data_IF_240108871480
#
_entry.id   IF_240108871480
#
_cell.length_a   1.000
_cell.length_b   1.000
_cell.length_c   1.000
_cell.angle_alpha   90.00
_cell.angle_beta   90.00
_cell.angle_gamma   90.00
#
_symmetry.space_group_name_H-M   'P 1'
#
loop_
_entity.id
_entity.type
_entity.pdbx_description
1 polymer ?
#
# COMPACT_ATOMS: atom_id res chain seq x y z
N UNK A 1 10.78 -17.97 -12.02
CA UNK A 1 11.19 -16.44 -11.82
C UNK A 1 11.10 -16.99 -10.01
N UNK A 2 12.04 -16.84 -9.38
CA UNK A 2 12.02 -17.52 -7.89
C UNK A 2 11.46 -16.36 -6.83
N UNK A 3 9.92 -16.47 -6.53
CA UNK A 3 9.45 -15.55 -5.78
C UNK A 3 9.20 -15.95 -4.62
N UNK A 4 9.81 -17.07 -3.93
CA UNK A 4 10.02 -17.77 -2.77
C UNK A 4 10.47 -16.81 -1.69
N UNK A 5 11.15 -15.90 -1.84
CA UNK A 5 11.84 -14.77 -0.91
C UNK A 5 10.52 -13.98 -0.79
N UNK A 6 9.72 -13.46 -1.34
CA UNK A 6 8.63 -12.47 -1.28
C UNK A 6 7.40 -13.21 -0.51
N UNK A 7 7.32 -14.49 -1.13
CA UNK A 7 6.33 -15.32 -0.32
C UNK A 7 6.41 -15.34 1.16
N UNK A 8 7.96 -16.34 1.38
CA UNK A 8 8.86 -16.17 2.69
C UNK A 8 8.13 -14.70 3.46
N UNK A 9 8.67 -13.15 3.18
CA UNK A 9 8.39 -12.45 3.72
C UNK A 9 6.98 -11.85 3.64
N UNK A 10 6.21 -12.33 3.45
CA UNK A 10 4.61 -12.34 3.30
C UNK A 10 3.77 -12.96 4.58
N UNK A 11 4.34 -14.68 4.39
CA UNK A 11 4.40 -15.37 5.25
C UNK A 11 4.77 -15.11 6.82
N UNK A 12 6.04 -14.34 6.97
CA UNK A 12 6.54 -14.27 8.39
C UNK A 12 6.52 -12.87 8.45
N UNK A 13 5.22 -12.26 7.58
CA UNK A 13 4.84 -10.71 7.95
C UNK A 13 5.97 -9.64 7.92
N UNK A 14 6.68 -9.92 7.53
CA UNK A 14 8.10 -8.45 7.13
C UNK A 14 8.12 -7.58 6.43
N UNK A 15 6.64 -6.92 6.23
CA UNK A 15 6.28 -6.33 5.55
C UNK A 15 6.98 -5.15 4.64
N UNK A 16 8.12 -4.48 5.88
CA UNK A 16 8.94 -3.46 5.89
C UNK A 16 10.15 -3.94 4.67
N UNK A 17 10.23 -4.90 4.36
CA UNK A 17 11.70 -6.07 4.05
C UNK A 17 11.16 -6.21 2.41
N UNK A 18 9.70 -6.14 1.94
CA UNK A 18 9.45 -6.69 0.59
C UNK A 18 9.43 -5.85 0.08
N UNK A 19 9.65 -4.51 -0.04
CA UNK A 19 10.11 -3.31 -0.97
C UNK A 19 11.89 -3.78 -1.29
N UNK A 20 12.35 -3.49 -0.68
CA UNK A 20 14.03 -4.28 -0.77
C UNK A 20 14.34 -5.07 -1.74
N UNK A 21 13.90 -6.35 -0.96
CA UNK A 21 13.35 -7.80 -1.74
C UNK A 21 13.05 -7.63 -3.32
N UNK A 22 11.78 -6.78 -3.52
CA UNK A 22 11.33 -7.13 -4.95
C UNK A 22 12.25 -5.89 -6.09
N UNK A 23 12.61 -4.86 -5.00
CA UNK A 23 13.82 -4.04 -6.03
C UNK A 23 15.10 -4.53 -5.93
N UNK A 24 15.66 -5.87 -5.70
CA UNK A 24 17.03 -6.50 -5.43
C UNK A 24 16.77 -7.37 -6.51
N UNK A 25 15.23 -7.91 -6.43
CA UNK A 25 15.14 -8.67 -7.83
C UNK A 25 14.98 -8.63 -8.75
N UNK A 26 14.27 -7.21 -9.06
CA UNK A 26 14.28 -6.59 -10.51
C UNK A 26 14.90 -6.12 -11.18
N UNK A 27 16.35 -6.06 -10.26
CA UNK A 27 17.60 -5.22 -10.69
C UNK A 27 18.54 -6.53 -10.90
N UNK A 28 18.31 -7.84 -10.70
CA UNK A 28 18.48 -9.63 -11.01
C UNK A 28 18.37 -9.85 -12.07
N UNK A 29 16.96 -9.50 -12.25
CA UNK A 29 16.19 -10.19 -13.13
C UNK A 29 16.40 -9.34 -14.58
N UNK A 30 16.62 -7.98 -14.77
CA UNK A 30 17.05 -6.92 -15.34
C UNK A 30 18.04 -7.24 -16.12
N UNK A 31 19.43 -7.69 -15.07
CA UNK A 31 20.45 -7.87 -15.70
C UNK A 31 20.73 -9.25 -16.46
N UNK A 32 19.74 -10.22 -15.59
CA UNK A 32 19.88 -11.78 -16.36
C UNK A 32 18.85 -11.58 -18.20
N UNK A 33 18.58 -10.41 -18.34
CA UNK A 33 18.17 -10.41 -19.49
C UNK A 33 16.91 -11.13 -20.10
N UNK A 34 15.84 -11.44 -18.42
CA UNK A 34 14.72 -12.44 -18.70
C UNK A 34 13.55 -11.18 -19.01
N UNK A 35 12.87 -11.74 -19.65
CA UNK A 35 11.28 -10.80 -20.07
C UNK A 35 11.05 -11.32 -18.49
N UNK A 36 10.39 -10.16 -17.65
CA UNK A 36 10.01 -10.50 -16.57
C UNK A 36 8.37 -9.73 -16.31
N UNK A 37 8.25 -8.94 -17.56
CA UNK A 37 7.01 -7.91 -16.98
C UNK A 37 5.89 -8.42 -16.79
N UNK A 38 5.91 -9.77 -17.53
CA UNK A 38 3.86 -10.04 -17.16
C UNK A 38 4.12 -11.30 -16.37
N UNK A 39 4.88 -11.62 -15.60
CA UNK A 39 4.95 -12.84 -14.38
C UNK A 39 5.54 -11.72 -12.82
N UNK A 40 5.75 -10.62 -12.89
CA UNK A 40 5.87 -9.95 -11.60
C UNK A 40 4.72 -9.23 -11.31
N UNK A 41 5.18 -9.48 -9.46
CA UNK A 41 3.81 -9.19 -8.75
C UNK A 41 3.91 -7.70 -7.93
N UNK A 42 3.44 -7.42 -9.47
CA UNK A 42 3.06 -5.58 -9.45
C UNK A 42 2.41 -5.08 -7.86
N UNK A 43 1.17 -5.68 -7.99
CA UNK A 43 0.22 -5.19 -6.83
C UNK A 43 1.56 -5.52 -5.57
N UNK A 44 1.47 -5.98 -4.84
CA UNK A 44 2.60 -6.22 -3.74
C UNK A 44 3.78 -5.52 -3.78
N UNK A 45 4.40 -5.42 -4.75
CA UNK A 45 5.66 -4.35 -5.04
C UNK A 45 5.08 -2.96 -4.79
N UNK A 46 3.98 -2.61 -5.23
CA UNK A 46 3.82 -1.30 -5.04
C UNK A 46 3.11 -1.28 -4.03
N UNK A 47 2.20 -2.24 -3.08
CA UNK A 47 2.06 -1.63 -1.58
C UNK A 47 3.21 -2.25 -0.43
N UNK A 48 4.66 -2.92 -0.71
CA UNK A 48 5.30 -2.83 -0.26
C UNK A 48 6.14 -1.50 -0.27
N UNK A 49 6.25 -0.42 -1.51
CA UNK A 49 6.60 0.68 -1.63
C UNK A 49 5.86 2.07 -0.35
N UNK A 50 4.43 1.62 -0.54
CA UNK A 50 3.42 2.32 0.12
C UNK A 50 3.32 1.89 1.95
N UNK A 51 4.19 0.70 1.91
CA UNK A 51 4.03 0.84 3.59
C UNK A 51 5.61 1.21 3.86
N UNK A 52 6.65 1.08 3.19
CA UNK A 52 7.90 2.19 3.49
C UNK A 52 7.99 3.49 3.36
N UNK A 53 6.71 4.25 2.89
CA UNK A 53 6.28 5.37 3.14
C UNK A 53 7.42 5.88 1.56
N UNK A 54 7.54 4.62 0.92
CA UNK A 54 8.62 5.53 -0.72
C UNK A 54 7.61 5.87 -1.94
N UNK A 55 6.72 6.50 -1.54
CA UNK A 55 5.97 7.28 -2.73
C UNK A 55 6.63 7.29 -4.37
N UNK A 56 7.67 8.14 -4.13
CA UNK A 56 8.32 7.91 -5.01
C UNK A 56 8.92 6.69 -5.94
N UNK A 57 9.31 5.77 -5.19
CA UNK A 57 9.64 4.45 -5.82
C UNK A 57 8.42 4.11 -6.41
N UNK A 58 7.85 4.37 -5.63
CA UNK A 58 6.11 3.55 -6.40
C UNK A 58 5.56 4.24 -7.37
N UNK A 59 5.76 5.51 -8.16
CA UNK A 59 5.46 6.42 -9.11
C UNK A 59 6.51 5.83 -9.93
N UNK A 60 8.15 5.58 -9.61
CA UNK A 60 8.70 5.13 -10.96
C UNK A 60 8.17 4.13 -11.57
N UNK A 61 8.28 3.02 -10.54
CA UNK A 61 7.67 1.40 -10.57
C UNK A 61 6.28 1.61 -11.55
N UNK A 62 5.58 2.48 -11.19
CA UNK A 62 4.26 2.37 -12.18
C UNK A 62 4.43 2.70 -13.32
N UNK A 63 5.11 3.76 -13.86
CA UNK A 63 5.77 4.11 -15.08
C UNK A 63 6.65 3.09 -15.79
N UNK A 64 7.18 2.09 -15.22
CA UNK A 64 7.58 1.07 -16.12
C UNK A 64 6.87 0.11 -16.20
N UNK A 65 5.83 -0.23 -15.64
CA UNK A 65 4.30 -1.12 -16.13
C UNK A 65 3.84 -1.35 -17.23
N UNK A 66 3.75 -2.00 -17.56
CA UNK A 66 3.31 -1.93 -19.49
C UNK A 66 1.97 -1.77 -19.52
N UNK A 67 1.30 -0.95 -20.15
CA UNK A 67 0.08 -0.81 -20.15
C UNK A 67 -1.29 -2.38 -20.29
N UNK A 68 -0.57 -3.10 -20.79
CA UNK A 68 -0.98 -4.47 -21.01
C UNK A 68 -1.71 -5.43 -19.35
N UNK A 69 -0.68 -4.86 -18.52
CA UNK A 69 -1.02 -5.40 -17.34
C UNK A 69 -1.62 -4.77 -16.61
N UNK A 70 -1.64 -3.04 -16.99
CA UNK A 70 -2.80 -2.00 -16.14
C UNK A 70 -4.32 -2.43 -16.47
N UNK A 71 -4.32 -3.20 -17.92
CA UNK A 71 -5.88 -2.95 -18.06
C UNK A 71 -6.35 -4.74 -17.63
N UNK A 72 -4.93 -5.79 -17.90
CA UNK A 72 -5.69 -6.97 -17.12
C UNK A 72 -5.53 -7.35 -15.97
N UNK A 73 -4.61 -6.73 -15.05
CA UNK A 73 -4.68 -6.36 -13.51
C UNK A 73 -5.61 -5.71 -12.72
N UNK A 74 -6.67 -5.43 -12.12
CA UNK A 74 -7.13 -4.69 -11.68
C UNK A 74 -6.71 -4.27 -9.80
N UNK A 75 -6.27 -5.42 -9.83
CA UNK A 75 -5.75 -5.23 -8.41
C UNK A 75 -4.39 -3.92 -8.32
N UNK A 76 -3.65 -4.26 -9.41
CA UNK A 76 -2.46 -3.19 -9.83
C UNK A 76 -2.73 -1.48 -9.49
N UNK A 77 -4.18 -1.87 -10.67
CA UNK A 77 -4.83 0.02 -10.50
C UNK A 77 -5.29 0.29 -8.52
N UNK A 78 -6.15 -0.77 -8.37
CA UNK A 78 -6.88 -0.71 -7.07
C UNK A 78 -5.37 -0.14 -6.06
N UNK A 79 -4.56 -0.67 -6.19
CA UNK A 79 -3.06 -0.38 -5.00
C UNK A 79 -2.61 0.73 -5.88
N UNK A 80 -2.80 1.23 -6.73
CA UNK A 80 -2.10 2.61 -7.60
C UNK A 80 -3.59 4.01 -7.34
N UNK A 81 -4.54 3.66 -6.88
CA UNK A 81 -5.45 4.30 -6.32
C UNK A 81 -5.44 4.98 -4.75
N UNK A 82 -5.04 3.75 -4.18
CA UNK A 82 -4.51 4.19 -2.87
C UNK A 82 -3.45 5.13 -2.68
N UNK A 83 -2.15 4.70 -3.40
CA UNK A 83 -1.04 5.62 -3.33
C UNK A 83 -1.88 7.07 -4.15
N UNK A 84 -2.29 7.37 -5.28
CA UNK A 84 -3.06 8.69 -5.14
C UNK A 84 -3.92 9.26 -4.42
N UNK A 85 -4.66 8.60 -3.64
CA UNK A 85 -4.75 9.60 -2.29
C UNK A 85 -3.74 9.96 -1.22
N UNK A 86 -2.67 8.90 -1.18
CA UNK A 86 -1.96 9.31 -0.10
C UNK A 86 -1.35 10.49 -1.10
N UNK A 87 -0.99 10.25 -2.36
CA UNK A 87 -0.10 11.62 -2.90
C UNK A 87 -1.10 12.87 -2.66
N UNK A 88 -2.20 12.60 -2.77
CA UNK A 88 -3.13 14.33 -2.45
C UNK A 88 -3.07 14.09 -1.03
N UNK A 89 -2.71 13.35 0.11
CA UNK A 89 -2.58 13.52 1.94
C UNK A 89 -4.74 13.51 1.80
N UNK A 90 -5.14 12.88 0.93
CA UNK A 90 -6.80 12.49 0.89
C UNK A 90 -6.83 11.40 2.31
N UNK A 91 -6.66 11.94 3.67
CA UNK A 91 -7.10 10.69 4.14
C UNK A 91 -7.99 9.78 4.37
N UNK A 92 -9.58 10.25 3.99
CA UNK A 92 -10.48 9.64 3.85
C UNK A 92 -10.43 8.71 2.88
N UNK A 93 -10.20 9.45 1.76
CA UNK A 93 -10.00 8.64 0.40
C UNK A 93 -9.03 7.40 0.56
N UNK A 94 -7.90 7.70 1.21
CA UNK A 94 -6.86 6.53 1.88
C UNK A 94 -8.01 5.43 1.80
N UNK A 95 -8.80 5.14 2.84
CA UNK A 95 -9.67 4.56 3.68
C UNK A 95 -10.88 4.28 3.07
N UNK A 96 -11.21 4.77 2.43
CA UNK A 96 -12.15 4.69 1.09
C UNK A 96 -11.73 3.41 -0.44
N UNK A 97 -10.28 3.89 -0.61
CA UNK A 97 -9.57 2.99 -1.96
C UNK A 97 -9.27 1.90 -0.87
N UNK A 98 -9.05 1.45 0.03
CA UNK A 98 -8.68 0.19 0.56
C UNK A 98 -10.15 -0.33 0.49
N UNK A 99 -11.33 0.01 1.33
CA UNK A 99 -12.37 -0.45 1.27
C UNK A 99 -13.02 -0.90 0.20
N UNK A 100 -13.36 0.14 -1.11
CA UNK A 100 -13.61 -0.13 -2.32
C UNK A 100 -13.43 -1.29 -3.25
N UNK A 101 -12.18 -1.93 -2.79
CA UNK A 101 -11.64 -2.82 -3.82
C UNK A 101 -11.68 -4.61 -2.83
N UNK A 102 -12.13 -5.16 -3.83
CA UNK A 102 -12.02 -6.83 -3.09
C UNK A 102 -10.68 -7.47 -3.43
N UNK A 103 -10.36 -7.73 -2.54
CA UNK A 103 -8.54 -8.02 -2.57
C UNK A 103 -8.77 -9.24 -2.62
N UNK A 104 -7.42 -9.99 -3.51
CA UNK A 104 -7.33 -11.80 -3.36
C UNK A 104 -6.51 -11.93 -1.74
N UNK A 105 -6.93 -13.26 -1.76
CA UNK A 105 -6.44 -13.66 -0.34
C UNK A 105 -5.15 -13.71 0.29
N UNK A 106 -4.04 -13.27 -0.88
CA UNK A 106 -2.49 -13.20 -0.03
C UNK A 106 -2.22 -11.54 -0.09
N UNK A 107 -3.15 -10.86 -0.73
CA UNK A 107 -3.22 -9.46 -0.15
C UNK A 107 -3.41 -8.54 0.39
N UNK A 108 -5.10 -9.45 1.23
CA UNK A 108 -5.96 -8.96 1.90
C UNK A 108 -5.18 -8.76 3.32
N UNK A 109 -4.50 -9.71 3.66
CA UNK A 109 -3.50 -9.25 4.96
C UNK A 109 -2.52 -8.58 5.10
N UNK A 110 -2.28 -8.22 3.82
CA UNK A 110 -1.20 -7.19 3.46
C UNK A 110 -1.88 -5.98 3.39
N UNK A 111 -2.87 -5.30 2.86
CA UNK A 111 -3.93 -4.54 3.06
C UNK A 111 -4.44 -4.00 4.54
N UNK A 112 -4.59 -4.88 5.22
CA UNK A 112 -5.39 -5.27 6.50
C UNK A 112 -4.12 -4.56 7.31
N UNK A 113 -2.88 -4.70 7.32
CA UNK A 113 -1.60 -4.37 7.59
C UNK A 113 -0.90 -3.31 7.55
N UNK A 114 -1.17 -2.86 6.28
CA UNK A 114 -1.04 -1.43 5.75
C UNK A 114 -2.22 -0.51 6.44
N UNK A 115 -3.68 -0.46 6.00
CA UNK A 115 -4.18 0.17 6.79
C UNK A 115 -4.66 0.30 8.60
N UNK A 116 -3.87 -1.04 8.94
CA UNK A 116 -3.57 -0.55 10.78
C UNK A 116 -2.22 0.61 10.95
N UNK A 117 -1.12 0.49 10.18
CA UNK A 117 0.16 1.01 10.11
C UNK A 117 -0.31 2.76 9.85
N UNK A 118 -0.99 2.94 8.72
CA UNK A 118 -1.72 4.19 8.55
C UNK A 118 -2.57 4.76 9.51
N UNK A 119 -3.64 4.28 9.80
CA UNK A 119 -4.62 4.55 11.09
C UNK A 119 -3.42 4.82 12.26
N UNK A 120 -2.93 4.12 12.74
CA UNK A 120 -1.62 4.53 13.70
C UNK A 120 -1.03 5.61 13.83
N UNK A 121 -0.59 5.44 12.14
CA UNK A 121 0.28 7.00 11.77
C UNK A 121 -0.33 8.44 11.64
N UNK A 122 -1.80 8.37 11.44
CA UNK A 122 -2.89 9.58 11.08
C UNK A 122 -2.67 9.77 12.47
N UNK A 123 -3.16 8.86 13.33
CA UNK A 123 -3.37 9.10 15.09
C UNK A 123 -2.15 9.52 15.34
N UNK A 124 -1.07 9.22 15.09
CA UNK A 124 0.09 9.98 16.36
C UNK A 124 0.11 11.35 15.47
N UNK A 125 -0.16 11.66 14.28
CA UNK A 125 -0.11 12.98 13.50
C UNK A 125 -1.09 13.85 14.16
N UNK A 126 -2.18 13.18 14.43
CA UNK A 126 -3.45 14.24 15.14
C UNK A 126 -2.94 14.00 16.49
N UNK A 127 -2.41 13.12 17.41
CA UNK A 127 -1.97 14.07 18.48
C UNK A 127 -0.60 14.85 18.69
N UNK A 128 0.00 14.91 17.78
CA UNK A 128 0.88 15.81 18.15
C UNK A 128 0.73 17.21 17.23
N UNK A 129 0.05 17.09 16.73
CA UNK A 129 -0.07 18.66 15.64
C UNK A 129 -1.54 19.39 16.24
N UNK A 130 -2.57 18.81 17.00
CA UNK A 130 -3.84 19.24 17.37
C UNK A 130 -3.90 19.19 18.58
N UNK A 131 -3.80 20.24 19.76
CA UNK A 131 -4.61 20.37 20.92
C UNK A 131 -5.83 20.01 21.71
N UNK A 132 -7.14 20.54 19.72
CA UNK A 132 -7.83 19.95 19.91
C UNK A 132 -8.19 20.41 18.82
N UNK A 133 -9.24 18.80 18.36
CA UNK A 133 -9.74 18.20 17.04
C UNK A 133 -11.29 17.93 17.31
N UNK A 134 -12.51 18.10 16.67
CA UNK A 134 -13.65 17.60 16.53
C UNK A 134 -13.63 16.19 16.21
N UNK A 135 -14.26 15.43 16.61
CA UNK A 135 -15.03 14.27 16.83
C UNK A 135 -14.70 13.75 14.91
N UNK A 136 -15.57 14.48 14.53
CA UNK A 136 -15.90 14.47 12.86
C UNK A 136 -15.06 14.50 12.34
N UNK A 137 -13.61 15.59 12.53
CA UNK A 137 -12.64 15.44 11.71
C UNK A 137 -11.82 14.31 12.11
N UNK A 138 -11.89 14.13 12.87
CA UNK A 138 -11.25 12.30 13.69
C UNK A 138 -11.27 11.25 12.93
N UNK A 139 -13.08 11.01 12.92
CA UNK A 139 -13.51 9.98 12.67
C UNK A 139 -13.14 9.90 10.10
N UNK A 140 -13.31 11.39 9.95
CA UNK A 140 -12.65 11.46 8.82
C UNK A 140 -11.50 11.19 8.84
N UNK A 141 -10.04 11.45 9.47
CA UNK A 141 -9.24 11.28 9.39
C UNK A 141 -8.63 9.59 9.49
N UNK A 142 -9.21 8.99 9.92
CA UNK A 142 -9.08 7.85 10.33
C UNK A 142 -10.46 6.59 10.11
N UNK A 143 -10.96 7.24 9.18
CA UNK A 143 -11.70 6.54 8.01
C UNK A 143 -12.48 5.56 8.81
N UNK A 144 -12.62 6.12 10.54
CA UNK A 144 -14.15 5.13 11.13
C UNK A 144 -15.18 5.90 11.39
N UNK A 145 -16.20 5.43 12.16
CA UNK A 145 -17.77 6.10 12.66
C UNK A 145 -17.39 7.16 13.42
N UNK A 146 -18.47 8.05 13.95
CA UNK A 146 -18.54 8.96 14.23
C UNK A 146 -18.48 8.12 15.85
N UNK A 147 -18.95 6.94 16.05
CA UNK A 147 -19.16 6.47 17.53
C UNK A 147 -17.89 5.53 17.56
N UNK A 148 -17.20 4.96 16.56
CA UNK A 148 -15.56 4.75 17.02
C UNK A 148 -14.42 5.67 17.35
N UNK A 149 -14.62 7.07 16.76
CA UNK A 149 -13.72 8.11 16.81
C UNK A 149 -14.44 8.59 18.32
N UNK A 150 -15.24 8.75 19.17
CA UNK A 150 -15.81 8.71 19.90
C UNK A 150 -15.32 7.90 21.35
N UNK A 151 -14.85 6.52 20.96
CA UNK A 151 -14.27 5.67 21.41
C UNK A 151 -12.95 5.74 21.69
N UNK A 152 -12.22 6.62 20.66
CA UNK A 152 -10.37 6.34 20.41
C UNK A 152 -10.17 7.08 21.90
N UNK A 153 -9.99 6.84 23.03
CA UNK A 153 -8.90 7.47 24.49
C UNK A 153 -7.88 7.14 24.25
#
# INVERSE_FOLDING_TARGET
MDLSAVTAALESKSYEKIADICDNLMLQVAADGAAFHNDWPYAIHLLSHFYVHDINSARFLWKTIPSSIKESNPEVNAVWKIGQQLWLRNYGGVHEAIRGFEWSQGLQDFVAAFSELYTKEVFQLLVSAYSTITVEDVALFLGMSEEDASSCK
#
